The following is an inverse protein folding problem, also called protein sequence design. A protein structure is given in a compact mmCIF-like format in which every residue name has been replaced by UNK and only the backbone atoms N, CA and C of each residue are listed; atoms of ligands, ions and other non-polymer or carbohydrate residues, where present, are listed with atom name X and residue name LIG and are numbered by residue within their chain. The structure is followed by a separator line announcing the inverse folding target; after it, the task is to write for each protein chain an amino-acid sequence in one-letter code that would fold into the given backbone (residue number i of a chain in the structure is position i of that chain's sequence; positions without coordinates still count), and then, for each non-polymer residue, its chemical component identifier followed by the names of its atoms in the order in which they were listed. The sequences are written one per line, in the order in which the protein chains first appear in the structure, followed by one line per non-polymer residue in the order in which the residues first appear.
data_IF_149895824883
#
_entry.id   IF_149895824883
#
_cell.length_a   1.000
_cell.length_b   1.000
_cell.length_c   1.000
_cell.angle_alpha   90.00
_cell.angle_beta   90.00
_cell.angle_gamma   90.00
#
_symmetry.space_group_name_H-M   'P 1'
#
loop_
_entity.id
_entity.type
_entity.pdbx_description
1 polymer ?
#
# COMPACT_ATOMS: atom_id res chain seq x y z
N UNK A 1 9.31 -4.68 -10.46
CA UNK A 1 8.90 -5.78 -10.03
C UNK A 1 7.53 -5.92 -11.16
N UNK A 2 7.02 -6.45 -11.96
CA UNK A 2 5.49 -6.55 -12.47
C UNK A 2 4.58 -7.14 -11.61
N UNK A 3 3.66 -6.93 -12.23
CA UNK A 3 2.16 -7.64 -11.59
C UNK A 3 2.17 -9.16 -11.94
N UNK A 4 2.98 -9.80 -13.03
CA UNK A 4 2.43 -10.74 -13.37
C UNK A 4 3.54 -11.84 -12.31
N UNK A 5 4.85 -11.18 -12.74
CA UNK A 5 6.01 -11.90 -11.42
C UNK A 5 5.40 -11.89 -10.24
N UNK A 6 4.71 -10.93 -9.47
CA UNK A 6 4.10 -10.96 -8.33
C UNK A 6 3.19 -12.01 -8.37
N UNK A 7 1.80 -12.20 -9.10
CA UNK A 7 1.23 -13.21 -9.31
C UNK A 7 1.56 -14.81 -9.06
N UNK A 8 2.91 -14.84 -9.72
CA UNK A 8 3.75 -16.12 -9.73
C UNK A 8 4.30 -16.47 -8.30
N UNK A 9 4.85 -15.49 -7.90
CA UNK A 9 5.45 -16.05 -6.56
C UNK A 9 4.49 -16.05 -5.24
N UNK A 10 3.02 -15.19 -5.22
CA UNK A 10 2.03 -15.59 -4.83
C UNK A 10 1.47 -17.20 -4.80
N UNK A 11 1.80 -17.27 -5.65
CA UNK A 11 1.16 -18.68 -6.37
C UNK A 11 2.03 -19.65 -5.86
N UNK A 12 3.06 -19.50 -6.04
CA UNK A 12 4.04 -20.71 -5.69
C UNK A 12 4.36 -20.53 -3.85
N UNK A 13 4.70 -19.33 -3.42
CA UNK A 13 4.25 -19.24 -1.63
C UNK A 13 3.06 -20.07 -1.81
N UNK A 14 1.53 -20.26 -1.83
CA UNK A 14 0.84 -20.79 -1.57
C UNK A 14 0.92 -22.22 -1.28
N UNK A 15 1.58 -22.42 -2.86
CA UNK A 15 1.68 -24.08 -3.23
C UNK A 15 2.87 -24.37 -1.59
N UNK A 16 3.94 -24.09 -1.21
CA UNK A 16 4.80 -24.11 -0.50
C UNK A 16 3.71 -24.18 0.98
N UNK A 17 2.94 -23.19 1.32
CA UNK A 17 1.93 -22.95 2.76
C UNK A 17 1.22 -23.93 2.65
N UNK A 18 0.67 -24.86 1.38
CA UNK A 18 -0.67 -25.95 1.28
C UNK A 18 -1.96 -25.09 1.21
N UNK A 19 -1.95 -23.83 0.54
CA UNK A 19 -3.13 -23.19 0.40
C UNK A 19 -3.79 -23.12 -1.18
N UNK A 20 -4.80 -23.42 -1.02
CA UNK A 20 -6.05 -23.28 -2.21
C UNK A 20 -6.13 -22.08 -2.28
N UNK A 21 -5.66 -21.19 -3.66
CA UNK A 21 -5.67 -19.70 -4.18
C UNK A 21 -5.99 -19.76 -5.68
N UNK A 22 -7.29 -19.20 -5.80
CA UNK A 22 -7.42 -19.12 -7.77
C UNK A 22 -6.54 -17.99 -8.56
N UNK A 23 -6.83 -18.28 -9.79
CA UNK A 23 -5.83 -17.19 -9.93
C UNK A 23 -5.95 -15.27 -9.93
N UNK A 24 -7.65 -15.01 -9.59
CA UNK A 24 -8.16 -13.92 -9.47
C UNK A 24 -7.72 -13.83 -7.91
N UNK A 25 -7.88 -14.91 -7.03
CA UNK A 25 -7.22 -14.13 -5.88
C UNK A 25 -5.77 -13.83 -5.21
N UNK A 26 -4.96 -14.68 -6.01
CA UNK A 26 -3.86 -14.39 -6.64
C UNK A 26 -3.68 -13.05 -7.12
N UNK A 27 -3.94 -12.29 -7.98
CA UNK A 27 -4.30 -11.14 -8.93
C UNK A 27 -4.91 -10.41 -7.82
N UNK A 28 -5.75 -10.41 -7.39
CA UNK A 28 -6.04 -9.24 -6.25
C UNK A 28 -5.17 -9.07 -5.49
N UNK A 29 -4.20 -10.04 -4.50
CA UNK A 29 -3.19 -9.79 -3.81
C UNK A 29 -1.91 -9.24 -4.21
N UNK A 30 -1.73 -9.62 -5.35
CA UNK A 30 -0.58 -9.11 -5.98
C UNK A 30 -1.05 -7.37 -6.64
N UNK A 31 -1.87 -6.84 -7.11
CA UNK A 31 -2.54 -5.34 -6.87
C UNK A 31 -2.19 -4.61 -5.65
N UNK A 32 -2.26 -5.00 -4.86
CA UNK A 32 -2.45 -4.36 -3.50
C UNK A 32 -0.86 -5.05 -2.81
N UNK A 33 -0.17 -5.62 -3.30
CA UNK A 33 1.11 -5.42 -2.90
C UNK A 33 1.99 -4.54 -2.82
N UNK A 34 3.38 -3.86 -2.31
CA UNK A 34 4.27 -2.71 -2.45
C UNK A 34 5.16 -2.69 -3.65
N UNK A 35 4.80 -3.67 -4.39
CA UNK A 35 6.02 -4.60 -5.45
C UNK A 35 7.00 -5.52 -5.15
N UNK A 36 7.28 -5.80 -3.74
CA UNK A 36 7.84 -6.63 -3.30
C UNK A 36 7.84 -7.69 -3.06
N UNK A 37 8.59 -8.70 -3.37
CA UNK A 37 8.27 -10.05 -3.08
C UNK A 37 7.86 -10.90 -1.42
N UNK A 38 8.50 -9.83 -0.70
CA UNK A 38 8.45 -9.80 1.15
C UNK A 38 7.46 -9.68 1.40
N UNK A 39 6.79 -8.84 0.90
CA UNK A 39 5.67 -7.72 1.36
C UNK A 39 4.17 -8.57 0.90
N UNK A 40 4.54 -9.22 -0.68
CA UNK A 40 3.29 -9.80 -1.13
C UNK A 40 2.97 -11.30 -0.64
N UNK A 41 4.15 -11.91 -0.04
CA UNK A 41 4.29 -13.20 0.75
C UNK A 41 3.47 -12.93 2.44
N UNK A 42 3.79 -11.68 2.65
CA UNK A 42 3.48 -11.38 3.83
C UNK A 42 1.70 -10.98 4.02
N UNK A 43 1.23 -10.15 2.87
CA UNK A 43 -0.25 -9.93 3.05
C UNK A 43 -0.88 -11.49 2.33
N UNK A 44 -0.38 -12.23 1.25
CA UNK A 44 -0.46 -13.66 1.10
C UNK A 44 -1.13 -14.29 2.58
N UNK A 45 -0.22 -14.33 3.79
CA UNK A 45 -0.44 -15.31 5.10
C UNK A 45 -1.00 -14.36 6.01
N UNK A 46 -1.47 -13.41 5.71
CA UNK A 46 -2.70 -12.83 6.28
C UNK A 46 -3.61 -12.68 5.57
N UNK A 47 -3.86 -12.81 4.34
CA UNK A 47 -5.65 -13.80 3.72
C UNK A 47 -5.47 -14.92 4.29
N UNK A 48 -4.71 -15.52 4.42
CA UNK A 48 -4.74 -17.19 4.63
C UNK A 48 -5.11 -17.08 5.87
N UNK A 49 -4.67 -16.57 6.81
CA UNK A 49 -5.21 -16.36 8.24
C UNK A 49 -6.36 -16.08 8.60
N UNK A 50 -6.92 -15.15 7.67
CA UNK A 50 -8.27 -14.62 7.23
C UNK A 50 -9.21 -16.18 6.45
N UNK A 51 -8.74 -16.22 6.05
CA UNK A 51 -9.35 -17.66 4.93
C UNK A 51 -9.44 -18.60 6.02
N UNK A 52 -8.76 -19.00 6.92
CA UNK A 52 -9.15 -20.36 7.90
C UNK A 52 -9.99 -20.01 8.85
N UNK A 53 -9.97 -18.62 9.20
CA UNK A 53 -11.28 -18.01 10.11
C UNK A 53 -12.55 -18.37 9.52
N UNK A 54 -12.52 -17.64 8.75
CA UNK A 54 -13.62 -18.07 7.79
C UNK A 54 -14.04 -19.41 7.18
N UNK A 55 -13.22 -20.59 7.17
CA UNK A 55 -13.53 -21.54 7.16
C UNK A 55 -13.71 -21.82 5.47
N UNK A 56 -12.86 -21.07 4.76
CA UNK A 56 -12.80 -20.90 3.41
C UNK A 56 -12.06 -21.94 2.73
N UNK A 57 -12.41 -22.62 1.55
CA UNK A 57 -11.33 -23.69 1.19
C UNK A 57 -10.12 -23.43 0.39
N UNK A 58 -11.22 -22.49 -0.76
CA UNK A 58 -10.09 -21.31 -1.61
C UNK A 58 -10.20 -20.06 -1.93
N UNK A 59 -8.98 -19.33 -1.79
CA UNK A 59 -8.69 -17.85 -1.64
C UNK A 59 -8.99 -17.17 -3.07
N UNK A 60 -10.20 -16.69 -2.79
CA UNK A 60 -11.07 -16.27 -4.29
C UNK A 60 -10.72 -14.70 -4.20
N UNK A 61 -10.78 -13.96 -5.44
CA UNK A 61 -10.63 -12.25 -5.05
C UNK A 61 -11.69 -12.05 -4.27
N UNK A 62 -12.87 -12.51 -4.44
CA UNK A 62 -13.47 -11.54 -3.09
C UNK A 62 -13.23 -11.83 -1.71
N UNK A 63 -12.64 -13.20 -1.16
CA UNK A 63 -12.28 -13.39 -0.04
C UNK A 63 -11.01 -12.61 0.01
N UNK A 64 -10.36 -11.90 -0.89
CA UNK A 64 -9.44 -11.70 -0.76
C UNK A 64 -9.25 -10.36 -0.39
N UNK A 65 -10.22 -9.15 -0.95
CA UNK A 65 -11.13 -8.46 -1.12
C UNK A 65 -10.65 -7.81 0.11
N UNK A 66 -11.63 -8.55 0.80
CA UNK A 66 -12.32 -8.71 2.29
C UNK A 66 -11.55 -8.65 3.42
N UNK A 67 -10.73 -9.27 3.01
CA UNK A 67 -8.96 -9.78 3.93
C UNK A 67 -8.25 -8.26 3.77
N UNK A 68 -8.46 -8.09 2.31
CA UNK A 68 -7.42 -7.05 2.67
C UNK A 68 -7.67 -5.53 3.09
N UNK A 69 -9.16 -5.48 2.95
CA UNK A 69 -10.26 -4.35 3.28
C UNK A 69 -9.79 -4.20 5.16
N UNK A 70 -10.14 -5.05 5.25
CA UNK A 70 -9.85 -5.42 6.60
C UNK A 70 -8.95 -5.24 7.82
N UNK A 71 -7.32 -5.60 6.60
CA UNK A 71 -5.96 -4.92 6.84
C UNK A 71 -6.07 -3.35 6.69
N UNK A 72 -7.00 -3.12 5.94
CA UNK A 72 -7.03 -1.19 5.61
C UNK A 72 -5.54 -0.72 4.85
N UNK A 73 -5.52 -1.89 3.75
CA UNK A 73 -4.52 -2.10 2.29
C UNK A 73 -5.66 -1.48 1.17
N UNK A 74 -5.73 -0.44 0.77
CA UNK A 74 -6.69 -0.06 -0.31
C UNK A 74 -6.27 -0.37 -1.63
N UNK A 75 -7.20 -0.23 -2.41
CA UNK A 75 -7.10 -0.17 -4.09
C UNK A 75 -5.78 -0.80 -4.68
N UNK A 76 -4.64 0.16 -4.27
CA UNK A 76 -3.82 0.89 -4.94
C UNK A 76 -2.04 0.75 -3.97
N UNK A 77 -2.75 -0.46 -3.00
CA UNK A 77 -1.87 -0.92 -1.86
C UNK A 77 -1.29 -0.28 -1.30
N UNK A 78 -1.99 1.40 -0.73
CA UNK A 78 -1.76 2.21 0.72
C UNK A 78 -2.27 1.20 1.91
N UNK A 79 -1.50 1.43 2.95
CA UNK A 79 -2.07 0.73 4.08
C UNK A 79 -1.94 2.14 4.69
N UNK A 80 -2.77 2.01 6.33
CA UNK A 80 -3.00 2.94 7.20
C UNK A 80 -1.45 4.24 7.29
N UNK A 81 -1.03 3.91 6.89
CA UNK A 81 0.66 4.54 7.74
C UNK A 81 1.11 4.98 5.88
N UNK A 82 0.49 4.55 4.75
CA UNK A 82 0.86 5.51 3.48
C UNK A 82 0.14 6.47 3.38
N UNK A 83 -1.39 6.50 4.09
CA UNK A 83 -2.25 7.23 3.89
C UNK A 83 -2.20 8.40 4.71
N UNK A 84 -2.28 8.15 6.06
CA UNK A 84 -0.94 9.04 6.81
C UNK A 84 -0.48 10.09 6.34
N UNK A 85 0.93 9.68 6.05
CA UNK A 85 2.14 10.51 5.27
C UNK A 85 1.14 11.27 4.30
N UNK A 86 0.54 10.87 3.57
CA UNK A 86 -0.12 11.79 2.47
C UNK A 86 -0.75 12.85 3.03
N UNK A 87 -1.30 12.46 4.10
CA UNK A 87 -3.25 13.29 4.99
C UNK A 87 -1.92 14.16 5.89
N UNK A 88 -1.37 13.72 6.78
CA UNK A 88 -0.11 15.19 7.54
C UNK A 88 0.37 16.00 6.49
N UNK A 89 0.28 15.94 5.27
CA UNK A 89 1.12 16.52 4.36
C UNK A 89 -0.06 17.48 3.72
N UNK A 90 -0.92 17.06 3.83
CA UNK A 90 -1.59 18.25 3.25
C UNK A 90 -2.26 18.99 4.27
N UNK A 91 -2.99 17.76 5.32
CA UNK A 91 -3.92 19.01 6.28
C UNK A 91 -2.88 19.85 7.31
N UNK A 92 -1.72 19.53 7.71
CA UNK A 92 -1.14 20.33 8.38
C UNK A 92 -0.05 20.90 7.73
N UNK A 93 0.29 20.85 6.61
CA UNK A 93 1.39 21.33 5.60
C UNK A 93 1.34 22.31 4.62
N UNK A 94 -0.40 21.90 4.03
CA UNK A 94 -1.26 22.31 3.00
C UNK A 94 -0.46 21.75 1.21
N UNK A 95 -0.06 20.63 1.49
CA UNK A 95 0.15 19.85 0.88
C UNK A 95 1.81 19.71 0.21
N UNK A 96 2.81 21.06 0.92
CA UNK A 96 4.12 20.14 1.15
C UNK A 96 4.24 21.87 0.54
N UNK A 97 5.69 22.01 0.50
CA UNK A 97 6.77 21.04 0.43
C UNK A 97 7.00 20.74 2.14
N UNK A 98 7.44 19.92 2.70
CA UNK A 98 7.81 19.60 3.87
C UNK A 98 9.29 19.01 3.97
N UNK A 99 9.79 18.81 5.28
CA UNK A 99 10.89 18.11 5.15
C UNK A 99 10.45 16.66 5.66
N UNK A 100 11.68 15.76 5.47
CA UNK A 100 11.34 14.18 5.84
C UNK A 100 11.46 13.93 7.34
N UNK A 101 11.98 14.77 8.55
CA UNK A 101 12.54 14.96 9.62
C UNK A 101 11.08 15.30 9.98
N UNK A 102 10.33 16.20 9.35
CA UNK A 102 8.91 16.44 10.30
C UNK A 102 8.05 15.59 9.77
N UNK A 103 8.07 15.00 8.34
CA UNK A 103 6.74 14.47 8.36
C UNK A 103 7.20 12.91 9.56
N UNK A 104 8.03 12.16 9.72
CA UNK A 104 8.07 11.25 10.72
C UNK A 104 8.08 12.00 11.66
N UNK A 105 8.34 12.93 12.34
CA UNK A 105 7.64 13.46 14.01
C UNK A 105 6.34 13.68 13.61
N UNK A 106 5.29 13.73 13.13
CA UNK A 106 4.11 14.04 12.85
C UNK A 106 3.46 12.83 12.74
N UNK A 107 3.84 11.54 12.46
CA UNK A 107 3.67 10.37 12.09
C UNK A 107 3.75 8.88 13.14
N UNK A 108 4.73 9.73 13.89
CA UNK A 108 5.20 9.12 15.06
C UNK A 108 5.80 7.88 14.33
N UNK A 109 6.38 8.14 13.34
CA UNK A 109 7.80 6.92 12.90
C UNK A 109 9.09 7.60 12.92
N UNK A 110 10.53 6.48 12.49
CA UNK A 110 12.02 6.77 12.09
C UNK A 110 11.46 7.55 10.86
N UNK A 111 12.42 8.36 10.76
CA UNK A 111 13.10 9.12 9.49
C UNK A 111 12.87 8.01 8.87
N UNK A 112 14.26 7.00 9.09
CA UNK A 112 14.69 6.14 7.92
C UNK A 112 13.55 4.25 7.32
N UNK A 113 12.42 4.78 8.31
CA UNK A 113 11.03 4.28 7.66
C UNK A 113 10.10 4.68 7.32
N UNK A 114 10.79 6.24 7.03
CA UNK A 114 9.37 6.85 5.73
C UNK A 114 10.56 6.66 4.71
N UNK A 115 11.91 7.27 4.69
CA UNK A 115 12.70 7.41 3.43
C UNK A 115 12.78 6.02 2.84
N UNK A 116 12.55 4.56 3.34
CA UNK A 116 13.22 3.44 3.34
C UNK A 116 11.83 2.96 2.43
N UNK A 117 10.80 3.14 3.12
CA UNK A 117 9.62 1.80 3.18
C UNK A 117 8.31 2.98 2.70
N UNK A 118 8.16 4.19 3.23
CA UNK A 118 6.90 4.73 2.66
C UNK A 118 6.66 5.65 1.54
N UNK A 119 7.91 6.69 1.90
CA UNK A 119 8.00 7.48 0.60
C UNK A 119 8.20 6.47 -0.85
N UNK A 120 9.03 5.94 -0.84
CA UNK A 120 9.75 5.19 -2.24
C UNK A 120 8.68 5.03 -2.95
N UNK A 121 7.59 3.96 -2.38
CA UNK A 121 6.08 3.65 -2.62
C UNK A 121 5.15 4.26 -3.17
N UNK A 122 5.02 5.73 -2.61
CA UNK A 122 4.34 6.70 -3.02
C UNK A 122 4.69 7.47 -3.74
N UNK A 123 6.15 7.55 -4.24
CA UNK A 123 6.68 8.37 -5.17
C UNK A 123 6.47 7.14 -6.64
N UNK A 124 6.35 6.56 -6.16
CA UNK A 124 6.24 5.28 -7.44
C UNK A 124 5.23 5.37 -7.94
N UNK A 125 3.61 5.24 -7.37
CA UNK A 125 2.19 5.13 -7.21
C UNK A 125 2.47 7.16 -7.81
N UNK A 126 2.86 8.15 -7.68
CA UNK A 126 2.69 9.07 -8.13
C UNK A 126 2.05 10.08 -7.43
N UNK A 127 2.49 9.63 -6.37
CA UNK A 127 1.37 10.48 -4.84
C UNK A 127 2.13 11.74 -4.43
N UNK A 128 3.15 11.19 -4.42
CA UNK A 128 4.49 12.13 -3.65
C UNK A 128 5.93 12.62 -4.58
N UNK A 129 6.12 13.18 -4.34
CA UNK A 129 7.19 14.16 -5.07
C UNK A 129 8.16 14.56 -4.58
N UNK A 130 9.43 14.87 -4.71
CA UNK A 130 10.56 15.20 -4.18
C UNK A 130 11.37 16.56 -4.72
N UNK A 131 11.24 17.81 -3.84
CA UNK A 131 11.69 19.22 -4.57
C UNK A 131 12.73 19.08 -3.78
N UNK A 132 13.69 20.28 -4.08
CA UNK A 132 14.45 20.58 -3.12
C UNK A 132 14.56 21.21 -1.61
N UNK A 133 13.18 21.57 -1.97
CA UNK A 133 12.30 22.17 -0.88
C UNK A 133 11.76 21.22 0.48
N UNK A 134 11.27 20.11 -0.14
CA UNK A 134 11.22 18.95 0.87
C UNK A 134 9.58 18.01 0.03
N UNK A 135 9.18 17.54 0.46
CA UNK A 135 8.17 16.16 0.09
C UNK A 135 6.65 17.26 -0.20
N UNK A 136 6.52 16.93 -1.89
CA UNK A 136 5.16 17.79 -2.26
C UNK A 136 4.16 16.24 -2.36
N UNK A 137 3.17 16.52 -1.94
CA UNK A 137 1.86 15.75 -2.15
C UNK A 137 1.40 16.04 -3.98
N UNK A 138 0.88 15.21 -4.66
CA UNK A 138 0.79 15.38 -6.15
C UNK A 138 -0.85 15.56 -6.11
N UNK A 139 -1.43 15.78 -6.89
CA UNK A 139 -2.93 16.26 -7.56
C UNK A 139 -3.36 14.96 -7.42
N UNK A 140 -2.63 13.96 -8.15
CA UNK A 140 -3.39 12.37 -8.10
C UNK A 140 -3.35 11.58 -6.59
N UNK A 141 -2.48 11.88 -5.49
CA UNK A 141 -3.11 11.72 -4.36
C UNK A 141 -4.46 12.55 -3.56
N UNK A 142 -4.62 13.53 -4.06
CA UNK A 142 -5.32 13.93 -3.47
C UNK A 142 -7.12 13.61 -3.85
N UNK A 143 -6.94 12.93 -5.23
CA UNK A 143 -7.87 12.68 -5.78
C UNK A 143 -8.07 11.11 -5.57
N UNK A 144 -7.29 10.21 -5.05
CA UNK A 144 -7.32 9.30 -4.54
C UNK A 144 -7.89 9.23 -3.09
N UNK A 145 -7.51 9.90 -1.90
CA UNK A 145 -7.79 10.46 -1.32
C UNK A 145 -9.71 11.13 -0.55
N UNK A 146 -10.03 10.91 -1.82
CA UNK A 146 -11.32 11.85 -2.16
C UNK A 146 -11.46 13.35 -1.85
N UNK A 147 -10.09 13.65 -1.99
CA UNK A 147 -10.05 15.44 -1.39
C UNK A 147 -9.70 16.00 -2.38
N UNK A 148 -10.37 17.65 -2.42
CA UNK A 148 -10.14 18.87 -3.61
C UNK A 148 -9.06 19.03 -4.00
N UNK A 149 -8.61 18.92 -5.09
CA UNK A 149 -7.39 19.09 -5.31
C UNK A 149 -7.43 20.41 -5.36
N UNK A 150 -6.50 21.34 -4.68
CA UNK A 150 -6.17 22.68 -4.69
C UNK A 150 -5.77 23.50 -5.70
N UNK A 151 -6.42 24.90 -5.96
CA UNK A 151 -6.66 26.05 -7.02
C UNK A 151 -5.05 26.13 -6.85
N UNK A 152 -4.40 26.24 -8.15
CA UNK A 152 -2.86 26.73 -8.13
C UNK A 152 -3.63 28.30 -8.24
N UNK A 153 -2.80 28.59 -6.92
CA UNK A 153 -2.32 29.98 -6.37
C UNK A 153 -1.35 30.90 -6.66
#
# INVERSE_FOLDING_TARGET
MCIRDRVLIIKRTAEILDMAIDDDGALEIARRSRGTPRIANRLLKRVRDFAQVAEAGTITASLANDALNRLEVDSCGLDRTDRRVLQVIIDKFGGGPVGLDTIAAAISESVDAVEDVYEPFLMQQGFLNRTPRGRVVTDAAYRHLGLPVPAEG
#
